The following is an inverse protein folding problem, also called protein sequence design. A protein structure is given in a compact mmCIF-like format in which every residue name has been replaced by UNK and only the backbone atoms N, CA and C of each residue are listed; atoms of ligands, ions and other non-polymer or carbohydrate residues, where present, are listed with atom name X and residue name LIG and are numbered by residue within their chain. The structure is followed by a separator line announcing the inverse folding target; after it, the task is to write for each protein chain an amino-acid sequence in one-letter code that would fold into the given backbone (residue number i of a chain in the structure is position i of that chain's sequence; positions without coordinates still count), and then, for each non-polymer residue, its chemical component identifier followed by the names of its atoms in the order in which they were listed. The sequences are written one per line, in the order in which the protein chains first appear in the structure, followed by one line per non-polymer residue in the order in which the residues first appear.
data_IF_550549938517
#
_entry.id   IF_550549938517
#
_cell.length_a   1.000
_cell.length_b   1.000
_cell.length_c   1.000
_cell.angle_alpha   90.00
_cell.angle_beta   90.00
_cell.angle_gamma   90.00
#
_symmetry.space_group_name_H-M   'P 1'
#
loop_
_entity.id
_entity.type
_entity.pdbx_description
1 polymer ?
#
# COMPACT_ATOMS: atom_id res chain seq x y z
N UNK A 1 -45.94 -28.25 12.96
CA UNK A 1 -45.45 -26.85 12.35
C UNK A 1 -43.68 -26.98 13.03
N UNK A 2 -42.91 -27.21 12.03
CA UNK A 2 -41.23 -27.95 12.03
C UNK A 2 -40.95 -26.71 11.77
N UNK A 3 -40.49 -25.80 12.64
CA UNK A 3 -39.59 -24.35 12.33
C UNK A 3 -38.11 -24.73 11.78
N UNK A 4 -37.72 -25.01 11.01
CA UNK A 4 -36.30 -24.41 10.14
C UNK A 4 -35.19 -23.87 10.41
N UNK A 5 -34.54 -24.54 12.03
CA UNK A 5 -33.56 -23.49 11.50
C UNK A 5 -32.12 -23.39 10.59
N UNK A 6 -32.23 -21.69 10.86
CA UNK A 6 -31.21 -21.74 9.11
C UNK A 6 -29.86 -21.07 9.93
N UNK A 7 -29.22 -22.22 9.79
CA UNK A 7 -27.87 -21.73 10.38
C UNK A 7 -27.08 -21.31 9.22
N UNK A 8 -27.10 -19.83 8.97
CA UNK A 8 -26.01 -19.27 8.70
C UNK A 8 -24.55 -19.97 8.94
N UNK A 9 -24.30 -21.02 7.95
CA UNK A 9 -22.59 -21.43 8.06
C UNK A 9 -21.98 -20.19 7.12
N UNK A 10 -21.15 -19.03 7.94
CA UNK A 10 -20.02 -18.33 7.25
C UNK A 10 -19.17 -19.28 6.36
N UNK A 11 -19.25 -18.90 5.27
CA UNK A 11 -18.33 -19.42 3.89
C UNK A 11 -16.89 -19.14 4.02
N UNK A 12 -16.75 -20.39 4.40
CA UNK A 12 -15.01 -20.16 4.23
C UNK A 12 -14.23 -19.23 2.86
N UNK A 13 -13.80 -18.66 3.05
CA UNK A 13 -13.59 -17.15 1.96
C UNK A 13 -12.38 -18.41 1.28
N UNK A 14 -12.52 -18.74 0.62
CA UNK A 14 -11.05 -19.51 -0.78
C UNK A 14 -10.11 -18.60 -0.54
N UNK A 15 -9.42 -18.24 0.14
CA UNK A 15 -8.32 -17.10 -0.07
C UNK A 15 -7.34 -16.63 -1.65
N UNK A 16 -7.67 -18.46 -2.26
CA UNK A 16 -6.85 -18.25 -3.79
C UNK A 16 -7.97 -17.69 -4.58
N UNK A 17 -9.34 -17.36 -4.38
CA UNK A 17 -9.96 -16.41 -5.52
C UNK A 17 -10.24 -15.46 -4.80
N UNK A 18 -9.58 -14.69 -4.07
CA UNK A 18 -9.84 -13.04 -4.04
C UNK A 18 -9.40 -12.43 -4.97
N UNK A 19 -9.86 -11.23 -5.12
CA UNK A 19 -9.15 -10.41 -6.57
C UNK A 19 -7.97 -9.69 -5.89
N UNK A 20 -6.99 -9.88 -6.89
CA UNK A 20 -6.04 -9.06 -6.69
C UNK A 20 -5.80 -7.69 -7.19
N UNK A 21 -5.40 -6.64 -6.78
CA UNK A 21 -5.55 -4.93 -7.12
C UNK A 21 -4.41 -4.90 -7.42
N UNK A 22 -3.57 -3.96 -8.21
CA UNK A 22 -2.28 -2.78 -8.44
C UNK A 22 -2.86 -1.84 -8.50
N UNK A 23 -2.58 -0.58 -7.65
CA UNK A 23 -2.92 0.95 -7.52
C UNK A 23 -1.99 1.45 -8.37
N UNK A 24 -1.56 1.74 -9.14
CA UNK A 24 -0.84 2.45 -9.77
C UNK A 24 -0.85 3.87 -9.71
N UNK A 25 0.31 4.78 -9.26
CA UNK A 25 0.40 5.92 -8.92
C UNK A 25 1.29 6.75 -9.60
N UNK A 26 1.97 6.35 -10.94
CA UNK A 26 2.97 7.21 -11.55
C UNK A 26 2.00 7.72 -12.64
N UNK A 27 2.30 8.34 -13.05
CA UNK A 27 1.98 9.97 -14.20
C UNK A 27 2.91 9.53 -15.21
N UNK A 28 2.73 9.42 -16.41
CA UNK A 28 3.48 9.45 -17.77
C UNK A 28 3.86 10.55 -18.13
N UNK A 29 4.71 11.46 -17.40
CA UNK A 29 5.26 12.76 -17.81
C UNK A 29 6.13 12.81 -19.10
N UNK A 30 7.00 11.81 -19.12
CA UNK A 30 7.59 11.53 -19.94
C UNK A 30 7.96 10.34 -20.81
N UNK A 31 8.68 10.03 -21.36
CA UNK A 31 9.34 9.02 -22.25
C UNK A 31 9.90 7.94 -21.42
N UNK A 32 10.79 8.41 -20.40
CA UNK A 32 11.50 8.12 -19.07
C UNK A 32 10.50 7.32 -18.41
N UNK A 33 9.13 8.01 -17.71
CA UNK A 33 8.25 7.47 -16.99
C UNK A 33 7.65 6.55 -17.54
N UNK A 34 7.11 6.71 -19.47
CA UNK A 34 6.16 6.05 -20.00
C UNK A 34 6.82 4.67 -20.49
N UNK A 35 7.96 4.16 -20.26
CA UNK A 35 8.73 2.88 -20.46
C UNK A 35 9.28 2.40 -19.03
N UNK A 36 9.20 2.77 -17.75
CA UNK A 36 8.57 2.77 -16.53
C UNK A 36 7.81 1.47 -16.19
N UNK A 37 6.69 2.52 -16.89
CA UNK A 37 4.95 1.98 -16.84
C UNK A 37 5.06 0.64 -17.64
N UNK A 38 5.68 0.62 -19.12
CA UNK A 38 5.48 -0.73 -19.86
C UNK A 38 6.11 -1.37 -19.13
N UNK A 39 7.49 -1.00 -18.56
CA UNK A 39 8.32 -2.80 -17.41
C UNK A 39 7.40 -3.06 -16.70
N UNK A 40 6.92 -2.23 -15.69
CA UNK A 40 5.97 -2.63 -14.56
C UNK A 40 4.66 -3.77 -15.48
N UNK A 41 3.79 -2.78 -16.32
CA UNK A 41 2.62 -3.69 -16.92
C UNK A 41 3.53 -4.92 -17.23
N UNK A 42 4.22 -4.81 -18.11
CA UNK A 42 4.58 -6.21 -18.40
C UNK A 42 5.10 -7.64 -17.32
N UNK A 43 5.55 -6.67 -16.11
CA UNK A 43 5.87 -7.56 -15.00
C UNK A 43 4.92 -7.84 -14.21
N UNK A 44 3.77 -7.33 -14.21
CA UNK A 44 2.79 -7.94 -14.14
C UNK A 44 1.28 -8.70 -14.57
N UNK A 45 1.83 -9.08 -15.93
CA UNK A 45 1.26 -9.36 -17.29
C UNK A 45 0.64 -11.09 -16.53
N UNK A 46 2.04 -11.92 -15.74
CA UNK A 46 1.43 -13.06 -15.34
C UNK A 46 1.05 -12.95 -13.90
N UNK A 47 1.09 -12.10 -13.16
CA UNK A 47 0.20 -12.18 -11.87
C UNK A 47 -0.80 -11.80 -11.55
N UNK A 48 -1.49 -11.97 -12.79
CA UNK A 48 -3.35 -11.61 -12.74
C UNK A 48 -3.47 -10.41 -12.10
N UNK A 49 -2.88 -8.95 -11.89
CA UNK A 49 -3.89 -8.08 -10.97
C UNK A 49 -4.46 -7.18 -11.67
N UNK A 50 -5.39 -6.89 -11.19
CA UNK A 50 -6.57 -5.88 -12.08
C UNK A 50 -5.84 -4.57 -11.70
N UNK A 51 -5.07 -3.63 -12.49
CA UNK A 51 -4.57 -2.47 -12.54
C UNK A 51 -5.67 -1.42 -12.11
N UNK A 52 -5.52 -0.70 -11.30
CA UNK A 52 -6.06 0.82 -10.95
C UNK A 52 -5.27 1.88 -11.22
N UNK A 53 -5.60 2.75 -12.30
CA UNK A 53 -4.53 4.09 -12.26
C UNK A 53 -5.15 4.75 -11.43
N UNK A 54 -4.47 5.29 -10.43
CA UNK A 54 -4.90 6.12 -9.08
C UNK A 54 -3.65 7.09 -8.99
N UNK A 55 -3.58 8.26 -9.74
CA UNK A 55 -2.13 8.88 -9.52
C UNK A 55 -2.26 10.07 -8.55
N UNK A 56 -4.01 10.32 -7.89
CA UNK A 56 -3.95 11.22 -6.64
C UNK A 56 -5.54 10.72 -6.12
N UNK A 57 -5.80 11.47 -4.86
CA UNK A 57 -7.47 10.92 -4.65
C UNK A 57 -7.44 9.76 -4.35
N UNK A 58 -6.90 8.95 -3.38
CA UNK A 58 -6.86 7.18 -3.07
C UNK A 58 -8.54 7.38 -2.80
N UNK A 59 -8.95 8.00 -2.32
CA UNK A 59 -10.74 8.15 -1.42
C UNK A 59 -11.01 7.52 -2.62
N UNK A 60 -10.99 7.91 -4.28
CA UNK A 60 -11.68 7.71 -5.64
C UNK A 60 -11.68 6.26 -5.96
N UNK A 61 -10.70 5.48 -5.19
CA UNK A 61 -9.85 4.00 -5.79
C UNK A 61 -10.98 3.29 -5.74
N UNK A 62 -11.51 2.50 -6.86
CA UNK A 62 -12.56 1.34 -6.53
C UNK A 62 -12.08 0.34 -6.55
N UNK A 63 -11.92 -0.08 -5.45
CA UNK A 63 -11.50 -1.44 -5.23
C UNK A 63 -11.86 -2.24 -4.37
N UNK A 64 -11.95 -3.21 -5.20
CA UNK A 64 -12.89 -4.31 -4.77
C UNK A 64 -12.83 -4.54 -3.29
N UNK A 65 -14.05 -5.24 -2.08
CA UNK A 65 -13.97 -5.18 -1.65
C UNK A 65 -13.39 -6.87 -1.12
N UNK A 66 -12.52 -6.98 0.16
CA UNK A 66 -11.70 -8.04 0.66
C UNK A 66 -11.05 -8.71 -0.17
N UNK A 67 -10.16 -7.38 -1.65
CA UNK A 67 -9.24 -7.76 -2.27
C UNK A 67 -7.74 -7.42 -1.70
N UNK A 68 -7.06 -8.26 -2.01
CA UNK A 68 -5.87 -8.03 -2.18
C UNK A 68 -5.05 -6.93 -2.36
N UNK A 69 -4.61 -5.69 -2.20
CA UNK A 69 -3.89 -4.46 -3.18
C UNK A 69 -2.46 -4.45 -2.70
N UNK A 70 -1.57 -3.93 -3.98
CA UNK A 70 -0.63 -3.69 -4.10
C UNK A 70 -0.64 -2.07 -4.53
N UNK A 71 -0.67 -1.25 -3.46
CA UNK A 71 -0.02 0.59 -4.00
C UNK A 71 1.83 0.66 -3.76
N UNK A 72 1.68 1.06 -5.76
CA UNK A 72 3.20 1.53 -5.68
C UNK A 72 2.85 2.48 -6.66
N UNK A 73 3.38 3.37 -6.33
CA UNK A 73 4.53 3.64 -4.86
C UNK A 73 3.61 5.23 -4.02
N UNK A 74 3.94 5.04 -2.96
CA UNK A 74 3.69 6.52 -2.13
C UNK A 74 4.63 8.11 -2.35
N UNK A 75 5.85 7.54 -2.85
CA UNK A 75 6.83 8.43 -3.25
C UNK A 75 6.02 9.21 -4.72
N UNK A 76 5.65 8.70 -5.48
CA UNK A 76 4.89 9.06 -6.48
C UNK A 76 3.30 9.62 -6.11
N UNK A 77 2.75 9.04 -5.10
CA UNK A 77 1.87 9.55 -4.74
C UNK A 77 1.87 10.88 -3.82
N UNK A 78 2.71 11.14 -3.13
CA UNK A 78 3.01 12.52 -2.49
C UNK A 78 3.36 13.48 -3.69
N UNK A 79 3.93 12.65 -4.30
CA UNK A 79 4.62 14.14 -5.16
C UNK A 79 3.23 14.65 -6.36
N UNK A 80 2.64 13.67 -6.73
CA UNK A 80 1.57 13.89 -7.40
C UNK A 80 0.32 15.18 -6.56
N UNK A 81 0.03 14.31 -5.61
CA UNK A 81 -0.81 14.86 -4.24
C UNK A 81 -0.45 16.84 -4.10
N UNK A 82 1.57 16.55 -3.88
CA UNK A 82 1.89 18.12 -3.77
C UNK A 82 1.56 19.24 -4.15
N UNK A 83 1.81 18.50 -5.67
CA UNK A 83 1.42 19.23 -7.30
C UNK A 83 0.52 19.61 -8.07
N UNK A 84 -0.52 19.03 -7.22
CA UNK A 84 -1.90 19.00 -7.77
C UNK A 84 -2.30 20.35 -8.44
N UNK A 85 -2.74 20.31 -10.00
CA UNK A 85 -3.20 21.52 -10.60
C UNK A 85 -4.32 21.65 -10.07
N UNK A 86 -5.23 21.09 -9.85
CA UNK A 86 -6.86 21.30 -9.73
C UNK A 86 -6.88 22.04 -8.15
N UNK A 87 -6.34 22.18 -7.50
CA UNK A 87 -6.32 22.63 -6.40
C UNK A 87 -5.45 24.09 -5.96
N UNK A 88 -5.91 24.91 -5.12
CA UNK A 88 -5.20 26.50 -4.90
C UNK A 88 -4.00 26.41 -3.82
N UNK A 89 -4.18 25.19 -3.01
CA UNK A 89 -2.95 24.76 -1.96
C UNK A 89 -2.73 23.36 -1.94
N UNK A 90 -2.45 23.08 -2.68
CA UNK A 90 -2.19 21.08 -3.23
C UNK A 90 -1.30 20.79 -2.23
N UNK A 91 -0.23 21.22 -1.13
CA UNK A 91 0.60 21.14 -0.79
C UNK A 91 0.18 20.92 0.76
N UNK A 92 -0.83 21.85 1.37
CA UNK A 92 -1.46 22.14 2.47
C UNK A 92 -2.62 20.71 2.69
N UNK A 93 -2.63 20.07 3.54
CA UNK A 93 -3.23 18.64 3.72
C UNK A 93 -2.60 17.49 2.69
N UNK A 94 -2.07 17.80 1.87
CA UNK A 94 -1.14 16.73 1.29
C UNK A 94 -1.31 15.28 2.42
N UNK A 95 -0.70 15.41 2.97
CA UNK A 95 -0.34 14.10 3.98
C UNK A 95 -1.52 13.66 4.50
N UNK A 96 -2.21 14.24 5.16
CA UNK A 96 -4.02 13.98 5.84
C UNK A 96 -4.46 13.36 4.07
N UNK A 97 -4.55 14.01 3.52
CA UNK A 97 -5.63 13.07 1.99
C UNK A 97 -5.18 11.53 1.85
N UNK A 98 -3.51 11.39 1.97
CA UNK A 98 -3.16 10.46 1.30
C UNK A 98 -3.16 9.07 2.29
N UNK A 99 -2.69 9.88 4.03
CA UNK A 99 -3.11 9.02 5.16
C UNK A 99 -4.57 8.62 4.83
N UNK A 100 -5.20 9.77 4.78
CA UNK A 100 -6.83 9.11 4.87
C UNK A 100 -7.32 8.05 3.46
N UNK A 101 -6.95 8.10 2.30
CA UNK A 101 -7.25 7.18 1.70
C UNK A 101 -6.51 5.46 1.98
N UNK A 102 -4.97 5.87 2.28
CA UNK A 102 -4.66 4.62 2.89
C UNK A 102 -5.45 3.96 4.12
N UNK A 103 -6.25 4.73 5.19
CA UNK A 103 -6.88 3.84 5.84
C UNK A 103 -8.40 3.85 5.71
N UNK A 104 -8.52 3.87 4.21
CA UNK A 104 -10.21 3.87 3.54
C UNK A 104 -9.86 2.73 2.87
N UNK A 105 -8.63 2.58 1.94
CA UNK A 105 -8.11 1.11 1.61
C UNK A 105 -7.89 0.12 2.66
N UNK A 106 -7.38 -0.08 3.61
CA UNK A 106 -7.22 -1.05 4.87
C UNK A 106 -8.50 -1.10 5.13
N UNK A 107 -9.57 -0.05 5.29
CA UNK A 107 -10.59 -0.68 5.62
C UNK A 107 -11.86 -1.68 4.72
N UNK A 108 -11.28 -1.62 2.94
CA UNK A 108 -11.85 -2.27 1.83
C UNK A 108 -11.20 -3.76 1.40
N UNK A 109 -9.71 -3.72 2.21
CA UNK A 109 -8.88 -4.68 1.77
C UNK A 109 -8.83 -5.73 2.95
N UNK A 110 -8.75 -7.00 1.96
CA UNK A 110 -8.24 -8.45 3.10
C UNK A 110 -6.63 -7.60 3.79
N UNK A 111 -5.85 -7.32 2.76
CA UNK A 111 -4.78 -7.02 2.65
C UNK A 111 -3.58 -5.93 2.08
N UNK A 112 -3.39 -5.50 2.42
CA UNK A 112 -2.58 -4.07 1.70
C UNK A 112 -1.34 -4.34 1.96
N UNK A 113 -0.40 -4.12 0.79
CA UNK A 113 0.87 -4.25 0.57
C UNK A 113 1.38 -2.70 0.11
N UNK A 114 1.74 -2.18 0.73
CA UNK A 114 2.33 -0.31 0.31
C UNK A 114 4.16 -0.49 -0.05
N UNK A 115 4.11 -0.17 -0.82
CA UNK A 115 5.90 0.49 -1.32
C UNK A 115 5.80 1.65 -1.11
N UNK A 116 7.21 2.43 -0.48
CA UNK A 116 7.36 3.80 -0.85
C UNK A 116 9.24 3.97 -0.71
N UNK A 117 9.62 4.66 -1.32
CA UNK A 117 11.12 5.29 -1.31
C UNK A 117 11.64 5.93 -0.06
N UNK A 118 12.67 5.42 0.42
CA UNK A 118 13.34 6.68 1.26
C UNK A 118 14.36 7.76 0.16
N UNK A 119 13.80 8.65 1.05
CA UNK A 119 14.76 9.92 0.37
C UNK A 119 15.68 10.74 1.74
N UNK A 120 15.34 9.94 2.91
CA UNK A 120 16.03 10.83 3.75
C UNK A 120 17.81 10.69 3.98
N UNK A 121 18.14 9.59 2.84
CA UNK A 121 19.99 9.06 3.45
C UNK A 121 20.62 10.02 2.29
N UNK A 122 19.96 10.68 1.48
CA UNK A 122 21.27 11.54 0.67
C UNK A 122 21.49 13.50 1.61
N UNK A 123 22.38 13.20 1.18
CA UNK A 123 22.25 14.74 2.10
C UNK A 123 23.70 15.84 1.23
N UNK A 124 22.96 16.18 0.38
CA UNK A 124 22.48 17.87 -0.51
C UNK A 124 22.21 19.05 -0.18
N UNK A 125 23.14 20.37 -0.86
CA UNK A 125 22.08 21.45 -1.22
C UNK A 125 20.83 21.13 -1.87
N UNK A 126 19.62 21.31 -1.15
CA UNK A 126 18.80 20.78 -2.07
C UNK A 126 17.54 22.17 -2.05
N UNK A 127 16.91 22.71 -3.12
CA UNK A 127 15.80 23.32 -3.10
C UNK A 127 14.95 23.10 -2.27
N UNK A 128 13.75 24.60 -2.07
CA UNK A 128 12.53 23.99 -1.02
C UNK A 128 11.94 23.54 -1.10
N UNK A 129 11.79 23.45 -2.36
CA UNK A 129 10.92 22.62 -2.91
C UNK A 129 11.07 21.07 -2.68
N UNK A 130 12.04 20.69 -3.09
CA UNK A 130 12.73 19.60 -2.89
C UNK A 130 12.53 18.99 -1.19
N UNK A 131 13.21 19.95 -0.21
CA UNK A 131 13.10 19.43 1.12
C UNK A 131 11.49 19.72 1.66
N UNK A 132 10.59 20.29 0.82
CA UNK A 132 9.37 20.31 1.61
C UNK A 132 8.74 18.91 0.85
N UNK A 133 9.20 18.32 -0.33
CA UNK A 133 8.65 17.29 -0.83
C UNK A 133 9.60 15.94 0.21
N UNK A 134 10.45 16.02 0.56
CA UNK A 134 11.52 15.19 1.62
C UNK A 134 10.81 15.25 2.69
N UNK A 135 10.56 15.99 3.39
CA UNK A 135 9.47 16.52 4.61
C UNK A 135 8.12 15.91 4.55
N UNK A 136 7.37 15.42 3.58
CA UNK A 136 6.49 14.93 3.42
C UNK A 136 6.35 13.58 3.57
N UNK A 137 7.12 13.64 2.33
CA UNK A 137 7.40 11.55 2.26
C UNK A 137 8.12 10.93 3.44
N UNK A 138 8.57 11.83 4.29
CA UNK A 138 9.33 11.05 5.23
C UNK A 138 8.14 11.69 6.80
N UNK A 139 7.25 12.45 6.57
CA UNK A 139 6.07 12.41 7.52
C UNK A 139 5.45 10.98 7.40
N UNK A 140 5.05 11.12 6.07
CA UNK A 140 4.00 9.93 5.37
C UNK A 140 4.84 8.68 5.72
N UNK A 141 5.93 8.25 5.28
CA UNK A 141 6.19 7.00 5.87
C UNK A 141 6.54 7.00 7.38
N UNK A 142 6.92 7.86 8.15
CA UNK A 142 6.77 7.38 9.77
C UNK A 142 5.33 7.01 9.62
N UNK A 143 4.52 7.96 9.53
CA UNK A 143 3.38 7.74 9.86
C UNK A 143 2.54 5.86 9.27
N UNK A 144 3.00 5.80 8.55
CA UNK A 144 2.65 4.42 7.89
C UNK A 144 2.89 3.36 8.47
N UNK A 145 4.62 3.66 9.08
CA UNK A 145 5.46 2.90 9.53
C UNK A 145 4.60 2.54 11.03
N UNK A 146 4.44 3.52 11.70
CA UNK A 146 3.37 3.68 12.94
C UNK A 146 2.39 2.69 12.72
N UNK A 147 1.11 2.53 11.56
CA UNK A 147 0.13 2.30 11.60
C UNK A 147 0.41 0.40 10.94
N UNK A 148 1.24 0.10 10.16
CA UNK A 148 1.63 -0.83 9.73
C UNK A 148 2.05 -2.36 10.73
N UNK A 149 1.42 -3.13 10.11
CA UNK A 149 1.75 -4.73 11.34
C UNK A 149 3.03 -5.12 11.08
N UNK A 150 3.70 -5.04 9.37
CA UNK A 150 4.88 -5.10 9.40
C UNK A 150 5.70 -4.28 8.57
N UNK A 151 7.49 -4.00 8.70
CA UNK A 151 7.64 -2.97 8.05
C UNK A 151 8.86 -3.26 7.91
N UNK A 152 9.10 -3.38 6.38
CA UNK A 152 10.24 -4.47 5.85
C UNK A 152 11.13 -2.89 5.14
N UNK A 153 12.61 -2.57 5.45
CA UNK A 153 13.30 -1.82 4.87
C UNK A 153 14.56 -3.05 3.89
N UNK A 154 14.45 -2.55 2.64
CA UNK A 154 14.46 -3.51 1.08
C UNK A 154 16.11 -2.40 1.25
N UNK A 155 17.07 -3.41 1.17
CA UNK A 155 18.40 -3.49 1.08
C UNK A 155 19.15 -4.18 0.01
N UNK A 156 19.37 -3.60 -1.07
CA UNK A 156 20.51 -4.41 -2.69
C UNK A 156 19.45 -5.53 -2.46
N UNK A 157 18.13 -5.27 -2.35
CA UNK A 157 16.91 -6.59 -3.10
C UNK A 157 16.69 -7.56 -2.05
N UNK A 158 17.01 -7.63 -1.13
CA UNK A 158 17.01 -8.56 0.41
C UNK A 158 16.18 -7.71 1.54
N UNK A 159 14.63 -8.22 2.06
CA UNK A 159 13.79 -7.40 2.59
C UNK A 159 14.40 -7.62 4.20
N UNK A 160 14.98 -6.37 4.98
CA UNK A 160 15.17 -6.45 5.88
C UNK A 160 13.72 -6.10 6.68
N UNK A 161 13.27 -7.19 7.80
CA UNK A 161 12.30 -6.86 9.18
C UNK A 161 12.62 -6.12 9.89
N UNK A 162 12.42 -4.32 9.75
CA UNK A 162 12.08 -3.67 10.41
C UNK A 162 10.90 -3.75 12.24
N UNK A 163 10.01 -4.42 11.52
CA UNK A 163 9.04 -3.95 12.50
C UNK A 163 8.05 -5.07 12.20
N UNK A 164 7.92 -6.08 13.63
CA UNK A 164 6.58 -7.00 13.77
C UNK A 164 5.21 -6.99 14.70
N UNK A 165 4.23 -5.85 14.52
CA UNK A 165 3.52 -5.91 15.64
C UNK A 165 3.28 -7.06 16.31
N UNK A 166 3.27 -6.98 17.64
CA UNK A 166 3.03 -8.39 18.35
C UNK A 166 1.71 -8.33 18.36
N UNK A 167 0.88 -9.59 17.72
CA UNK A 167 -0.62 -9.95 18.42
C UNK A 167 -1.03 -9.83 19.77
N UNK A 168 -1.12 -8.99 20.25
CA UNK A 168 -2.15 -9.50 21.69
C UNK A 168 -2.82 -10.94 21.67
N UNK A 169 -2.01 -11.34 22.34
CA UNK A 169 -2.61 -12.96 22.56
C UNK A 169 -3.93 -12.70 23.37
N UNK A 170 -5.30 -12.66 22.77
CA UNK A 170 -6.60 -12.57 23.85
C UNK A 170 -6.82 -13.79 24.34
N UNK A 171 -6.45 -13.98 25.76
CA UNK A 171 -6.53 -15.61 26.27
C UNK A 171 -8.01 -16.18 26.34
N UNK A 172 -8.28 -16.17 24.82
CA UNK A 172 -9.79 -17.32 24.17
C UNK A 172 -9.00 -18.30 23.56
N UNK A 173 -7.78 -18.91 23.97
CA UNK A 173 -7.23 -20.10 22.85
C UNK A 173 -7.53 -21.10 23.09
N UNK A 174 -8.92 -21.55 23.45
CA UNK A 174 -9.36 -23.29 23.35
C UNK A 174 -10.52 -23.25 22.79
N UNK A 175 -10.48 -23.02 21.48
CA UNK A 175 -11.47 -23.78 20.22
C UNK A 175 -11.79 -22.89 19.33
N UNK A 176 -10.55 -23.05 18.36
CA UNK A 176 -10.23 -22.75 17.24
C UNK A 176 -8.69 -23.36 16.38
N UNK A 177 -9.31 -24.77 15.71
CA UNK A 177 -8.37 -25.52 14.73
C UNK A 177 -8.44 -24.58 13.31
N UNK A 178 -8.20 -23.22 13.36
CA UNK A 178 -8.23 -22.42 11.73
C UNK A 178 -7.28 -22.06 12.15
N UNK A 179 -6.11 -21.61 11.76
CA UNK A 179 -4.94 -20.90 11.94
C UNK A 179 -4.56 -20.25 11.26
N UNK A 180 -5.21 -20.84 9.87
CA UNK A 180 -5.21 -20.37 8.42
C UNK A 180 -5.33 -19.23 7.68
N UNK A 181 -6.68 -18.36 8.44
CA UNK A 181 -7.83 -17.56 7.68
C UNK A 181 -7.10 -16.44 8.41
N UNK A 182 -6.44 -16.39 9.66
CA UNK A 182 -6.34 -15.00 10.22
C UNK A 182 -4.93 -14.40 10.53
N UNK A 183 -3.88 -15.00 9.40
CA UNK A 183 -2.57 -14.34 9.62
C UNK A 183 -2.53 -13.91 8.17
N UNK A 184 -3.27 -13.40 7.38
CA UNK A 184 -3.71 -12.44 6.01
C UNK A 184 -4.43 -11.33 5.95
N UNK A 185 -4.64 -11.13 6.80
CA UNK A 185 -5.02 -9.57 7.26
C UNK A 185 -3.98 -8.48 7.65
N UNK A 186 -3.94 -7.23 6.81
CA UNK A 186 -3.32 -6.59 7.43
C UNK A 186 -2.48 -5.85 6.24
N UNK A 187 -1.79 -4.89 7.17
CA UNK A 187 -0.39 -4.09 6.01
C UNK A 187 0.62 -4.42 6.15
N UNK A 188 1.29 -4.07 5.42
CA UNK A 188 2.73 -4.61 4.66
C UNK A 188 3.81 -3.12 4.11
N UNK A 189 4.25 -2.59 4.74
CA UNK A 189 5.16 -1.74 4.11
C UNK A 189 6.45 -2.05 3.87
N UNK A 190 6.68 -1.87 2.64
CA UNK A 190 7.91 -1.97 2.17
C UNK A 190 8.80 -0.40 1.89
N UNK A 191 10.12 -0.43 2.44
CA UNK A 191 10.48 0.89 2.54
C UNK A 191 12.11 0.47 1.99
N UNK A 192 12.70 1.73 1.20
CA UNK A 192 13.82 1.28 0.61
C UNK A 192 14.40 2.29 -0.65
N UNK A 193 15.41 2.68 -0.70
CA UNK A 193 15.93 3.58 -1.91
C UNK A 193 15.23 3.36 -3.47
N UNK A 194 16.06 3.98 -4.57
CA UNK A 194 15.07 3.98 -5.51
C UNK A 194 16.13 2.49 -6.35
N UNK A 195 15.52 1.44 -6.93
CA UNK A 195 16.19 0.76 -7.82
C UNK A 195 16.35 -0.61 -6.63
N UNK A 196 15.71 -0.24 -5.73
CA UNK A 196 16.00 -1.62 -4.44
C UNK A 196 15.14 -3.16 -4.62
N UNK A 197 14.93 -3.14 -6.08
CA UNK A 197 14.00 -3.88 -6.07
C UNK A 197 12.59 -4.29 -5.34
N UNK A 198 12.13 -3.77 -4.52
CA UNK A 198 11.22 -3.76 -4.06
C UNK A 198 9.51 -4.34 -4.21
N UNK A 199 9.30 -3.74 -5.75
CA UNK A 199 8.59 -4.73 -6.36
C UNK A 199 8.57 -5.38 -6.93
N UNK A 200 9.42 -6.48 -6.48
CA UNK A 200 9.73 -7.56 -6.82
C UNK A 200 9.24 -8.54 -5.67
N UNK A 201 9.44 -7.94 -4.54
CA UNK A 201 8.99 -8.64 -3.55
C UNK A 201 7.71 -8.23 -2.46
N UNK A 202 7.02 -7.14 -3.10
CA UNK A 202 5.56 -6.42 -2.53
C UNK A 202 4.32 -7.53 -3.25
#
# INVERSE_FOLDING_TARGET
AAGKSMRGGARKTDLRHQPSCYLATMIAWDEECRERIRKHRKMREKKNFMTIECPVDLLKAEVPARSRCLLECVSNLAANEMYRRDMDDPENGAMERILEGIRMLRKKTDFLVIVTNDVSGDQGPYSEETEAYRKLLGGINCALAGEADEVYEVICGEPVMVKKKKREDTEVEERRTDRSVDRQRGIRLFVGGAYQGKSNLA
#
